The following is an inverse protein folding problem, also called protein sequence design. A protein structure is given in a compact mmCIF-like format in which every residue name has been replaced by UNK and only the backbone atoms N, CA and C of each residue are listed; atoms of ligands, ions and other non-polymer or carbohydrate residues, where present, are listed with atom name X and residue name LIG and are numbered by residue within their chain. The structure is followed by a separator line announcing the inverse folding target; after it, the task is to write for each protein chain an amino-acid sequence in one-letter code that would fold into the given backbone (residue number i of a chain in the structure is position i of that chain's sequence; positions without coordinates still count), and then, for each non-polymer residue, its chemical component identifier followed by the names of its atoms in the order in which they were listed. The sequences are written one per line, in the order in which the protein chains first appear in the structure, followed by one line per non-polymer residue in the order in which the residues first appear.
data_IF_552700578633
#
_entry.id   IF_552700578633
#
_cell.length_a   1.000
_cell.length_b   1.000
_cell.length_c   1.000
_cell.angle_alpha   90.00
_cell.angle_beta   90.00
_cell.angle_gamma   90.00
#
_symmetry.space_group_name_H-M   'P 1'
#
loop_
_entity.id
_entity.type
_entity.pdbx_description
1 polymer ?
#
# COMPACT_ATOMS: atom_id res chain seq x y z
N UNK A 1 -8.57 -64.61 40.87
CA UNK A 1 -8.68 -66.16 40.24
C UNK A 1 -8.27 -65.90 38.45
N UNK A 2 -7.37 -66.44 38.19
CA UNK A 2 -7.49 -66.28 36.72
C UNK A 2 -7.75 -67.94 36.41
N UNK A 3 -8.59 -67.71 34.79
CA UNK A 3 -7.43 -68.50 33.80
C UNK A 3 -7.41 -67.60 32.30
N UNK A 4 -6.43 -67.58 31.78
CA UNK A 4 -6.18 -68.70 30.79
C UNK A 4 -6.66 -69.14 29.27
N UNK A 5 -6.29 -69.15 28.19
CA UNK A 5 -4.75 -69.07 27.28
C UNK A 5 -5.44 -69.38 26.10
N UNK A 6 -4.73 -68.87 24.94
CA UNK A 6 -4.47 -69.57 23.99
C UNK A 6 -4.39 -68.61 22.83
N UNK A 7 -3.01 -69.30 22.32
CA UNK A 7 -2.21 -67.78 21.41
C UNK A 7 -2.51 -69.10 20.05
N UNK A 8 -2.05 -68.36 18.45
CA UNK A 8 -1.61 -68.96 17.42
C UNK A 8 -1.07 -67.24 16.60
N UNK A 9 0.82 -68.18 16.32
CA UNK A 9 1.33 -67.24 15.23
C UNK A 9 1.02 -67.22 13.64
N UNK A 10 1.38 -66.15 13.11
CA UNK A 10 2.49 -66.26 12.02
C UNK A 10 2.38 -65.15 11.12
N UNK A 11 3.18 -65.02 10.27
CA UNK A 11 3.99 -63.87 10.29
C UNK A 11 4.45 -62.83 9.27
N UNK A 12 4.35 -61.79 9.23
CA UNK A 12 4.48 -60.62 8.45
C UNK A 12 4.39 -59.32 8.11
N UNK A 13 6.13 -58.96 7.92
CA UNK A 13 6.22 -58.44 7.58
C UNK A 13 6.76 -56.25 8.45
N UNK A 14 7.43 -56.29 8.31
CA UNK A 14 8.36 -54.98 7.95
C UNK A 14 8.55 -54.01 7.11
N UNK A 15 7.21 -53.36 7.58
CA UNK A 15 6.89 -52.28 6.75
C UNK A 15 5.73 -51.47 7.20
N UNK A 16 5.94 -50.41 8.36
CA UNK A 16 5.19 -49.66 9.53
C UNK A 16 6.00 -48.60 10.39
N UNK A 17 7.14 -48.60 9.71
CA UNK A 17 7.86 -47.44 10.22
C UNK A 17 9.01 -46.58 9.66
N UNK A 18 8.43 -45.68 8.39
CA UNK A 18 8.82 -44.88 7.32
C UNK A 18 7.88 -44.28 6.72
N UNK A 19 6.60 -43.99 7.02
CA UNK A 19 5.68 -42.83 6.57
C UNK A 19 5.36 -41.85 7.57
N UNK A 20 5.88 -41.18 9.05
CA UNK A 20 6.36 -40.43 9.56
C UNK A 20 7.30 -39.06 9.82
N UNK A 21 8.42 -40.01 8.79
CA UNK A 21 9.35 -38.92 8.72
C UNK A 21 9.66 -38.13 7.52
N UNK A 22 8.64 -37.98 6.49
CA UNK A 22 8.27 -37.73 5.51
C UNK A 22 7.48 -36.07 5.57
N UNK A 23 6.68 -35.53 6.62
CA UNK A 23 6.00 -34.66 6.52
C UNK A 23 6.66 -33.37 6.71
N UNK A 24 7.58 -33.42 7.90
CA UNK A 24 8.47 -32.62 8.83
C UNK A 24 10.10 -32.17 7.97
N UNK A 25 10.26 -32.57 6.75
CA UNK A 25 11.64 -32.28 6.13
C UNK A 25 11.07 -31.82 4.50
N UNK A 26 9.81 -31.11 4.14
CA UNK A 26 9.42 -30.22 2.76
C UNK A 26 9.19 -28.79 2.93
N UNK A 27 9.91 -28.40 4.23
CA UNK A 27 9.13 -26.79 4.17
C UNK A 27 10.55 -25.81 4.60
N UNK A 28 12.11 -26.22 3.98
CA UNK A 28 13.21 -25.53 3.71
C UNK A 28 13.97 -25.72 2.83
N UNK A 29 13.56 -26.16 1.45
CA UNK A 29 14.38 -25.46 -0.18
C UNK A 29 14.61 -24.18 0.21
N UNK A 30 16.30 -24.00 0.41
CA UNK A 30 16.55 -22.61 0.25
C UNK A 30 15.99 -21.84 -0.95
N UNK A 31 14.84 -21.50 -0.88
CA UNK A 31 14.19 -20.30 -1.82
C UNK A 31 15.97 -19.71 -2.29
N UNK A 32 16.38 -20.33 -3.50
CA UNK A 32 17.93 -19.67 -3.92
C UNK A 32 17.65 -17.50 -4.28
N UNK A 33 17.86 -17.21 -3.24
CA UNK A 33 17.80 -15.93 -3.33
C UNK A 33 19.12 -15.58 -3.94
N UNK A 34 18.06 -14.91 -5.42
CA UNK A 34 19.03 -14.34 -6.56
C UNK A 34 20.30 -12.85 -5.46
N UNK A 35 21.07 -13.32 -5.53
CA UNK A 35 22.21 -11.88 -5.14
C UNK A 35 22.51 -10.89 -6.08
N UNK A 36 21.93 -11.24 -7.50
CA UNK A 36 22.02 -9.91 -8.66
C UNK A 36 20.98 -8.89 -7.87
N UNK A 37 21.64 -7.43 -7.85
CA UNK A 37 21.35 -6.21 -8.33
C UNK A 37 19.87 -6.28 -9.18
N UNK A 38 19.46 -7.07 -9.74
CA UNK A 38 18.34 -6.87 -10.29
C UNK A 38 17.01 -7.51 -9.79
N UNK A 39 17.43 -8.07 -8.80
CA UNK A 39 16.39 -9.01 -7.90
C UNK A 39 15.68 -7.96 -6.97
N UNK A 40 16.72 -7.06 -6.41
CA UNK A 40 16.46 -5.83 -5.34
C UNK A 40 15.53 -4.85 -5.97
N UNK A 41 14.17 -4.92 -6.36
CA UNK A 41 13.61 -4.34 -7.48
C UNK A 41 12.02 -4.04 -6.93
N UNK A 42 11.70 -3.26 -6.56
CA UNK A 42 9.83 -3.32 -6.12
C UNK A 42 9.16 -3.47 -7.34
N UNK A 43 8.25 -4.33 -7.36
CA UNK A 43 7.91 -4.48 -8.69
C UNK A 43 5.84 -4.59 -8.19
N UNK A 44 5.46 -4.77 -6.99
CA UNK A 44 4.50 -4.64 -6.96
C UNK A 44 3.90 -4.21 -5.09
N UNK A 45 2.73 -3.33 -5.40
CA UNK A 45 1.79 -2.80 -3.92
C UNK A 45 1.28 -3.98 -4.02
N UNK A 46 0.56 -4.10 -2.72
CA UNK A 46 -0.90 -4.60 -2.03
C UNK A 46 -2.18 -4.18 -1.48
N UNK A 47 -3.01 -4.14 -0.98
CA UNK A 47 -3.75 -3.74 -0.98
C UNK A 47 -4.29 -4.44 0.74
N UNK A 48 -3.52 -4.27 1.62
CA UNK A 48 -3.90 -5.22 3.03
C UNK A 48 -5.42 -4.63 3.54
N UNK A 49 -5.09 -3.49 3.98
CA UNK A 49 -6.35 -2.51 4.29
C UNK A 49 -6.94 -1.63 2.96
N UNK A 50 -7.77 -1.80 2.44
CA UNK A 50 -8.34 -1.18 1.26
C UNK A 50 -9.11 0.40 1.61
N UNK A 51 -8.52 1.28 0.81
CA UNK A 51 -9.43 2.66 0.99
C UNK A 51 -11.11 2.32 1.17
N UNK A 52 -11.43 3.48 2.17
CA UNK A 52 -13.17 3.49 1.96
C UNK A 52 -13.89 3.62 1.08
N UNK A 53 -14.72 2.53 0.94
CA UNK A 53 -15.83 3.02 -0.80
C UNK A 53 -16.66 3.98 -0.74
N UNK A 54 -16.89 4.96 0.45
CA UNK A 54 -17.13 5.71 0.65
C UNK A 54 -16.64 7.05 1.45
N UNK A 55 -16.29 8.02 1.03
CA UNK A 55 -15.31 8.71 1.95
C UNK A 55 -16.53 10.17 1.60
N UNK A 56 -16.70 10.78 2.59
CA UNK A 56 -17.38 12.24 2.83
C UNK A 56 -15.67 13.27 2.61
N UNK A 57 -15.57 14.36 1.43
CA UNK A 57 -14.81 14.98 1.69
C UNK A 57 -14.04 15.63 2.86
N UNK A 58 -14.82 16.04 3.77
CA UNK A 58 -14.40 16.44 4.98
C UNK A 58 -13.41 15.44 5.70
N UNK A 59 -13.42 14.05 5.75
CA UNK A 59 -12.83 13.42 6.34
C UNK A 59 -11.46 12.86 6.15
N UNK A 60 -11.00 12.19 7.10
CA UNK A 60 -9.55 12.03 6.09
C UNK A 60 -9.78 10.24 5.82
N UNK A 61 -9.01 9.98 5.13
CA UNK A 61 -9.07 8.29 4.97
C UNK A 61 -7.93 7.73 5.19
N UNK A 62 -7.62 6.47 4.90
CA UNK A 62 -6.47 5.64 5.52
C UNK A 62 -6.35 4.52 4.36
N UNK A 63 -5.23 4.07 4.27
CA UNK A 63 -5.23 2.36 3.50
C UNK A 63 -4.08 1.93 3.93
N UNK A 64 -3.89 0.71 3.93
CA UNK A 64 -2.64 -0.44 4.45
C UNK A 64 -2.32 -0.88 2.90
N UNK A 65 -1.11 -1.18 2.60
CA UNK A 65 -0.41 -1.68 1.91
C UNK A 65 0.93 -2.73 2.17
N UNK A 66 1.11 -3.57 1.26
CA UNK A 66 2.31 -4.32 1.36
C UNK A 66 3.08 -4.36 0.23
N UNK A 67 4.39 -4.20 0.35
CA UNK A 67 4.84 -4.02 -0.83
C UNK A 67 6.15 -5.85 -1.46
N UNK A 68 6.26 -5.87 -2.48
CA UNK A 68 6.89 -7.21 -3.08
C UNK A 68 7.70 -7.27 -4.00
N UNK A 69 8.78 -7.86 -4.39
CA UNK A 69 10.01 -7.36 -5.22
C UNK A 69 9.53 -8.53 -6.05
N UNK A 70 10.55 -8.71 -7.33
CA UNK A 70 9.93 -9.40 -8.65
C UNK A 70 9.94 -10.81 -8.06
N UNK A 71 10.52 -11.61 -7.41
CA UNK A 71 10.25 -12.98 -6.62
C UNK A 71 8.93 -13.47 -5.84
N UNK A 72 7.66 -12.00 -5.94
CA UNK A 72 6.81 -11.80 -4.76
C UNK A 72 7.42 -12.36 -3.57
N UNK A 73 8.67 -11.53 -2.85
CA UNK A 73 8.90 -11.97 -1.74
C UNK A 73 8.27 -10.30 -0.98
N UNK A 74 7.97 -10.07 0.47
CA UNK A 74 7.92 -9.26 1.28
C UNK A 74 9.23 -8.65 1.28
N UNK A 75 9.08 -7.26 1.05
CA UNK A 75 10.33 -6.13 1.33
C UNK A 75 9.74 -5.27 2.54
N UNK A 76 10.77 -5.51 3.53
CA UNK A 76 10.75 -4.39 4.47
C UNK A 76 10.58 -3.38 4.47
N UNK A 77 10.26 -2.01 5.10
CA UNK A 77 10.46 -1.09 5.23
C UNK A 77 11.17 -0.70 6.57
N UNK A 78 12.37 -0.04 6.08
CA UNK A 78 13.05 0.92 7.45
C UNK A 78 12.59 2.38 7.35
N UNK A 79 12.73 3.11 6.51
CA UNK A 79 12.14 4.13 7.02
C UNK A 79 10.91 5.11 5.79
N UNK A 80 10.23 5.96 5.84
CA UNK A 80 9.39 6.83 5.62
C UNK A 80 9.32 8.09 5.54
N UNK A 81 9.29 8.79 4.27
CA UNK A 81 8.70 10.82 4.17
C UNK A 81 8.12 11.01 3.09
N UNK A 82 6.99 11.86 3.82
CA UNK A 82 6.61 12.60 2.53
C UNK A 82 7.68 13.67 2.73
N UNK A 83 7.60 13.87 1.51
CA UNK A 83 8.22 14.42 -0.01
C UNK A 83 8.01 15.72 -0.50
N UNK A 84 6.89 16.12 -0.73
CA UNK A 84 5.57 16.46 -1.38
C UNK A 84 4.64 16.19 -2.25
N UNK A 85 4.07 17.57 -3.15
CA UNK A 85 3.21 17.21 -3.95
C UNK A 85 3.15 16.92 -4.93
N UNK A 86 2.72 16.37 -5.84
CA UNK A 86 2.88 15.83 -7.26
C UNK A 86 1.63 17.43 -8.16
N UNK A 87 2.86 17.98 -8.63
CA UNK A 87 2.73 19.39 -9.05
C UNK A 87 3.83 20.12 -10.01
N UNK A 88 3.39 21.18 -10.93
CA UNK A 88 4.47 21.74 -11.45
C UNK A 88 5.22 20.74 -12.35
N UNK A 89 6.70 20.94 -12.26
CA UNK A 89 7.90 19.63 -13.17
C UNK A 89 7.46 18.68 -12.58
N UNK A 90 6.93 18.27 -11.34
CA UNK A 90 6.71 16.78 -11.18
C UNK A 90 5.54 16.27 -11.69
N UNK A 91 4.94 17.02 -12.37
CA UNK A 91 3.50 15.86 -13.42
C UNK A 91 4.02 15.34 -14.24
N UNK A 92 3.45 14.59 -14.82
CA UNK A 92 3.73 13.39 -15.67
C UNK A 92 3.08 14.02 -17.05
N UNK A 93 3.40 13.70 -18.57
CA UNK A 93 3.15 14.47 -19.28
C UNK A 93 2.67 15.94 -19.64
N UNK A 94 3.47 16.82 -18.53
CA UNK A 94 2.92 18.78 -18.62
C UNK A 94 1.33 18.51 -18.23
N UNK A 95 1.16 17.75 -17.52
CA UNK A 95 -0.65 17.95 -17.63
C UNK A 95 -0.35 18.63 -15.98
N UNK A 96 -1.52 19.99 -15.71
CA UNK A 96 -1.61 20.03 -14.81
C UNK A 96 -2.95 19.60 -13.59
N UNK A 97 -2.55 18.82 -13.04
CA UNK A 97 -3.61 18.16 -12.21
C UNK A 97 -3.88 17.84 -10.85
N UNK A 98 -3.01 18.86 -10.33
CA UNK A 98 -2.62 19.04 -8.92
C UNK A 98 -3.05 18.25 -8.22
N UNK A 99 -2.61 16.44 -8.52
CA UNK A 99 -2.55 15.62 -8.23
C UNK A 99 -1.75 14.14 -7.64
N UNK A 100 -1.83 14.04 -6.67
CA UNK A 100 -0.98 13.45 -5.90
C UNK A 100 0.26 13.83 -4.79
N UNK A 101 0.47 12.68 -4.26
CA UNK A 101 1.55 12.95 -2.88
C UNK A 101 2.94 12.20 -3.32
N UNK A 102 4.16 12.70 -3.04
CA UNK A 102 5.49 11.96 -3.32
C UNK A 102 5.96 11.72 -1.85
N UNK A 103 6.53 10.54 -2.22
CA UNK A 103 6.37 9.88 -0.61
C UNK A 103 8.33 9.31 -1.13
N UNK A 104 9.20 9.42 0.21
CA UNK A 104 10.66 8.74 -0.32
C UNK A 104 10.71 7.45 0.60
N UNK A 105 10.75 6.16 0.52
CA UNK A 105 10.64 4.80 1.17
C UNK A 105 12.11 4.18 1.23
N UNK A 106 12.49 4.05 2.39
CA UNK A 106 13.92 3.00 2.77
C UNK A 106 13.43 1.55 2.61
N UNK A 107 13.82 0.73 1.81
CA UNK A 107 13.62 -0.40 1.76
C UNK A 107 14.48 -1.78 1.95
N UNK A 108 14.33 -2.73 2.43
CA UNK A 108 15.47 -3.56 2.85
C UNK A 108 15.01 -4.97 2.18
N UNK A 109 15.92 -5.98 1.26
CA UNK A 109 14.95 -6.57 0.43
C UNK A 109 15.50 -8.09 1.08
N UNK A 110 14.83 -8.87 0.62
CA UNK A 110 14.86 -10.50 1.33
C UNK A 110 16.56 -10.71 0.88
N UNK A 111 17.47 -10.51 -0.46
CA UNK A 111 18.65 -10.42 -0.43
C UNK A 111 19.58 -9.70 0.33
N UNK A 112 19.34 -8.93 1.48
CA UNK A 112 19.87 -7.98 2.43
C UNK A 112 20.65 -6.36 1.55
N UNK A 113 19.97 -6.46 0.90
CA UNK A 113 20.29 -5.07 -0.20
C UNK A 113 19.01 -4.34 -0.04
N UNK A 114 19.60 -2.60 0.39
CA UNK A 114 18.96 -1.93 0.57
C UNK A 114 18.70 -0.89 -0.36
N UNK A 115 18.04 -0.03 -0.49
CA UNK A 115 17.47 1.06 -1.34
C UNK A 115 16.69 2.27 -1.03
N UNK A 116 16.67 3.30 -1.50
CA UNK A 116 15.57 4.25 -1.24
C UNK A 116 15.12 4.26 -2.62
N UNK A 117 13.83 4.27 -2.31
CA UNK A 117 12.74 4.52 -3.25
C UNK A 117 11.54 5.59 -3.35
N UNK A 118 11.19 6.37 -4.41
CA UNK A 118 10.33 7.11 -4.73
C UNK A 118 9.15 6.76 -4.77
N UNK A 119 7.88 6.96 -4.09
CA UNK A 119 6.69 6.12 -3.74
C UNK A 119 5.52 7.52 -4.40
N UNK A 120 4.80 7.60 -5.08
CA UNK A 120 3.61 7.98 -5.55
C UNK A 120 2.05 7.72 -4.92
N UNK A 121 1.31 8.61 -5.01
CA UNK A 121 0.01 8.23 -4.51
C UNK A 121 -0.80 8.52 -5.59
N UNK A 122 -1.20 8.82 -6.19
CA UNK A 122 -2.47 9.49 -7.21
C UNK A 122 -3.72 9.05 -7.02
N UNK A 123 -4.77 9.66 -7.10
CA UNK A 123 -6.30 9.66 -7.74
C UNK A 123 -6.60 9.06 -9.22
N UNK A 124 -6.66 8.54 -10.25
CA UNK A 124 -7.71 8.52 -11.13
C UNK A 124 -9.39 8.02 -11.07
N UNK A 125 -9.48 8.50 -12.11
CA UNK A 125 -10.89 7.91 -12.82
C UNK A 125 -11.54 6.23 -12.67
N UNK A 126 -11.96 5.65 -12.20
CA UNK A 126 -12.27 4.01 -12.11
C UNK A 126 -12.78 3.81 -13.54
N UNK A 127 -13.23 4.78 -14.44
CA UNK A 127 -13.97 4.07 -15.88
C UNK A 127 -12.70 4.24 -16.60
N UNK A 128 -12.34 5.83 -16.73
CA UNK A 128 -11.22 6.38 -17.83
C UNK A 128 -10.40 6.09 -17.41
N UNK A 129 -9.79 5.44 -16.83
CA UNK A 129 -8.00 5.46 -15.69
C UNK A 129 -7.81 6.78 -16.27
N UNK A 130 -7.93 7.82 -16.04
CA UNK A 130 -7.27 8.91 -16.66
C UNK A 130 -6.86 10.00 -14.77
N UNK A 131 -6.15 10.67 -14.98
CA UNK A 131 -5.46 11.36 -13.76
C UNK A 131 -6.31 12.34 -13.35
N UNK A 132 -7.31 12.31 -11.81
CA UNK A 132 -7.88 13.20 -11.60
C UNK A 132 -7.28 14.72 -11.49
N UNK A 133 -7.83 15.89 -12.15
CA UNK A 133 -8.01 17.43 -11.81
C UNK A 133 -8.65 18.01 -10.94
N UNK A 134 -7.67 18.67 -10.13
CA UNK A 134 -8.65 19.71 -9.04
C UNK A 134 -9.13 20.46 -9.80
N UNK A 135 -10.30 20.90 -9.40
CA UNK A 135 -11.37 21.55 -10.37
C UNK A 135 -12.24 23.11 -9.51
N UNK A 136 -11.71 22.69 -7.94
CA UNK A 136 -12.27 23.78 -7.22
C UNK A 136 -11.57 25.09 -7.17
N UNK A 137 -11.88 26.14 -6.75
CA UNK A 137 -12.38 27.69 -6.56
C UNK A 137 -11.31 27.57 -4.97
N UNK A 138 -10.37 27.09 -4.47
CA UNK A 138 -10.19 28.18 -3.13
C UNK A 138 -9.25 29.26 -3.17
N UNK A 139 -9.15 29.85 -2.10
CA UNK A 139 -8.33 30.84 -1.83
C UNK A 139 -7.13 30.84 -1.23
N UNK A 140 -7.05 29.81 -0.93
CA UNK A 140 -5.46 29.32 -0.44
C UNK A 140 -4.98 28.43 -1.68
N UNK A 141 -3.73 28.95 -2.34
CA UNK A 141 -2.99 27.84 -3.06
C UNK A 141 -2.82 26.77 -2.79
N UNK A 142 -2.59 26.78 -1.11
CA UNK A 142 -2.23 25.14 -0.43
C UNK A 142 -3.19 24.47 -0.46
N UNK A 143 -4.61 24.59 -0.97
CA UNK A 143 -5.59 23.78 -0.52
C UNK A 143 -5.98 23.66 -1.65
N UNK A 144 -5.50 23.70 -2.96
CA UNK A 144 -5.61 24.06 -4.00
C UNK A 144 -5.14 22.37 -4.66
N UNK A 145 -6.07 21.28 -4.41
CA UNK A 145 -5.04 19.78 -5.37
C UNK A 145 -6.37 18.86 -4.62
N UNK A 146 -5.59 17.50 -5.03
CA UNK A 146 -6.58 16.87 -5.70
C UNK A 146 -6.81 16.13 -3.57
N UNK A 147 -5.35 15.44 -3.43
CA UNK A 147 -5.06 15.05 -2.20
C UNK A 147 -4.21 15.87 -1.32
N UNK A 148 -4.64 15.96 0.10
CA UNK A 148 -3.95 17.19 1.31
C UNK A 148 -3.58 16.02 2.21
N UNK A 149 -2.06 16.36 2.84
CA UNK A 149 -2.02 15.69 3.97
C UNK A 149 -2.49 16.79 5.23
N UNK A 150 -2.50 16.19 6.43
CA UNK A 150 -2.54 16.90 7.46
C UNK A 150 -2.07 18.07 7.95
N UNK A 151 -0.54 18.22 7.84
CA UNK A 151 -0.08 19.04 8.35
C UNK A 151 -0.02 20.71 6.92
N UNK A 152 -0.31 19.93 6.01
CA UNK A 152 -0.78 21.37 5.40
C UNK A 152 -1.62 22.12 5.44
N UNK A 153 -2.88 21.62 5.75
CA UNK A 153 -4.00 22.03 6.43
C UNK A 153 -4.23 22.49 8.05
N UNK A 154 -3.26 22.21 8.24
CA UNK A 154 -3.13 22.62 10.25
C UNK A 154 -2.14 23.44 10.46
N UNK A 155 -2.99 24.98 10.67
CA UNK A 155 -1.59 26.30 11.14
C UNK A 155 -1.33 25.93 11.73
N UNK A 156 -1.26 25.03 13.24
CA UNK A 156 -0.50 24.44 14.44
C UNK A 156 1.47 24.15 13.58
N UNK A 157 1.15 23.05 12.49
CA UNK A 157 2.03 22.58 11.58
C UNK A 157 2.01 23.46 10.93
N UNK A 158 1.95 23.48 10.13
CA UNK A 158 2.65 25.20 9.79
C UNK A 158 3.44 25.81 10.31
N UNK A 159 2.91 26.36 11.66
CA UNK A 159 3.58 27.23 12.65
C UNK A 159 5.08 26.27 13.25
N UNK A 160 5.18 25.05 13.08
CA UNK A 160 6.21 23.66 13.81
C UNK A 160 5.68 23.76 15.45
N UNK A 161 4.32 23.92 15.60
CA UNK A 161 3.77 23.69 16.92
C UNK A 161 3.16 22.49 16.78
N UNK A 162 3.14 21.77 18.50
CA UNK A 162 3.08 20.46 18.74
C UNK A 162 1.26 20.16 18.55
N UNK A 163 0.75 19.33 17.58
CA UNK A 163 0.38 19.40 17.49
C UNK A 163 -0.58 17.69 17.17
N UNK A 164 -2.33 17.49 18.31
CA UNK A 164 -2.07 15.98 18.47
C UNK A 164 -3.02 15.35 17.21
N UNK A 165 -3.21 16.26 16.12
CA UNK A 165 -4.02 15.42 15.04
C UNK A 165 -3.29 14.75 13.86
N UNK A 166 -1.60 15.69 14.51
CA UNK A 166 -0.41 14.69 13.42
C UNK A 166 0.19 13.68 13.82
N UNK A 167 -0.10 13.34 15.13
CA UNK A 167 0.42 11.68 15.84
C UNK A 167 -1.05 10.72 15.19
N UNK A 168 -2.57 11.56 15.04
CA UNK A 168 -3.01 10.27 14.49
C UNK A 168 -3.32 10.45 13.22
N UNK A 169 -3.12 11.60 12.49
CA UNK A 169 -2.73 11.76 10.47
C UNK A 169 -1.61 12.01 10.15
N UNK A 170 -0.55 11.63 10.38
CA UNK A 170 0.80 12.07 10.06
C UNK A 170 1.33 11.81 8.62
N UNK A 171 1.72 13.20 8.44
CA UNK A 171 2.11 13.35 7.03
C UNK A 171 3.03 11.66 6.17
N UNK A 172 4.14 11.41 6.90
CA UNK A 172 4.49 10.68 7.02
C UNK A 172 3.89 8.96 7.14
N UNK A 173 4.16 8.34 5.92
CA UNK A 173 3.54 7.09 6.31
C UNK A 173 3.96 6.33 7.28
N UNK A 174 2.86 5.48 8.06
CA UNK A 174 3.09 4.92 9.30
C UNK A 174 3.59 3.17 8.70
N UNK A 175 4.91 3.14 9.23
CA UNK A 175 5.39 1.50 9.22
C UNK A 175 4.94 0.56 9.93
N UNK A 176 4.19 -0.60 10.12
CA UNK A 176 3.32 -1.32 10.90
C UNK A 176 4.17 -2.86 10.62
N UNK A 177 4.40 -3.31 11.60
CA UNK A 177 5.30 -4.63 11.75
C UNK A 177 6.64 -4.79 10.43
N UNK A 178 7.26 -3.67 10.18
CA UNK A 178 7.83 -3.77 9.27
C UNK A 178 7.54 -3.57 7.75
N UNK A 179 6.31 -4.89 7.27
CA UNK A 179 5.90 -5.12 5.74
C UNK A 179 4.92 -4.03 5.72
N UNK A 180 4.46 -3.04 6.50
CA UNK A 180 2.61 -2.56 5.97
C UNK A 180 3.08 -1.23 5.81
N UNK A 181 2.72 -0.26 5.37
CA UNK A 181 2.74 0.86 5.29
C UNK A 181 1.25 1.71 5.18
N UNK A 182 0.68 2.25 5.94
CA UNK A 182 -0.24 2.51 6.16
C UNK A 182 -0.12 4.59 6.06
N UNK A 183 -0.93 4.67 5.19
CA UNK A 183 -0.96 6.51 4.77
C UNK A 183 -2.38 6.82 5.08
N UNK A 184 -1.94 8.28 5.50
CA UNK A 184 -3.49 9.10 5.95
C UNK A 184 -3.66 10.48 5.18
N UNK A 185 -4.41 10.77 4.23
CA UNK A 185 -4.63 11.47 3.18
C UNK A 185 -5.82 11.97 3.25
N UNK A 186 -6.05 13.37 2.82
CA UNK A 186 -7.81 13.66 2.46
C UNK A 186 -7.95 14.15 1.00
N UNK A 187 -9.11 13.98 0.39
CA UNK A 187 -9.41 14.14 -0.31
C UNK A 187 -10.13 15.31 -1.00
N UNK A 188 -9.55 16.10 -1.66
CA UNK A 188 -9.84 17.99 -1.82
C UNK A 188 -11.23 17.73 -3.11
N UNK A 189 -10.90 16.85 -4.07
CA UNK A 189 -12.23 17.19 -5.25
C UNK A 189 -13.32 16.01 -5.21
N UNK A 190 -14.32 16.33 -5.10
CA UNK A 190 -15.69 15.90 -4.98
C UNK A 190 -15.63 14.82 -6.52
N UNK A 191 -16.33 13.71 -6.12
CA UNK A 191 -16.75 12.71 -7.50
C UNK A 191 -17.58 13.24 -8.51
N UNK A 192 -18.63 14.14 -7.75
CA UNK A 192 -19.82 14.92 -8.58
C UNK A 192 -19.28 16.12 -8.76
N UNK A 193 -19.36 16.72 -9.80
CA UNK A 193 -19.09 18.02 -10.27
C UNK A 193 -20.60 19.41 -9.71
N UNK A 194 -21.42 18.80 -9.82
CA UNK A 194 -22.85 19.53 -10.00
C UNK A 194 -23.87 19.25 -8.59
N UNK A 195 -23.75 19.79 -7.91
CA UNK A 195 -25.46 19.28 -6.98
C UNK A 195 -26.56 19.32 -7.55
N UNK A 196 -27.87 17.97 -7.23
CA UNK A 196 -28.27 17.06 -7.77
C UNK A 196 -28.28 15.19 -7.94
N UNK A 197 -29.35 14.75 -8.31
CA UNK A 197 -29.54 13.59 -7.91
C UNK A 197 -28.07 13.08 -8.90
N UNK A 198 -27.28 12.25 -8.49
CA UNK A 198 -26.35 11.58 -9.40
C UNK A 198 -27.16 11.13 -10.90
N UNK A 199 -26.51 11.70 -11.88
CA UNK A 199 -27.03 10.75 -12.91
C UNK A 199 -25.31 10.40 -13.89
N UNK A 200 -24.20 11.08 -13.29
CA UNK A 200 -22.95 10.35 -13.70
C UNK A 200 -22.24 9.79 -12.27
N UNK A 201 -22.23 8.50 -12.18
CA UNK A 201 -21.26 8.36 -10.79
C UNK A 201 -19.87 7.93 -11.26
N UNK A 202 -19.50 9.33 -11.52
CA UNK A 202 -17.86 9.07 -11.23
C UNK A 202 -17.22 8.78 -9.43
N UNK A 203 -16.16 7.77 -10.10
CA UNK A 203 -15.97 6.99 -8.71
C UNK A 203 -13.98 7.18 -8.85
N UNK A 204 -13.18 7.91 -7.65
CA UNK A 204 -11.78 7.61 -7.88
C UNK A 204 -11.52 6.44 -7.13
N UNK A 205 -9.90 5.98 -8.27
CA UNK A 205 -9.50 4.77 -7.77
C UNK A 205 -7.78 5.12 -6.65
N UNK A 206 -7.05 4.81 -5.96
CA UNK A 206 -5.99 4.91 -5.95
C UNK A 206 -4.88 4.13 -6.00
N UNK A 207 -4.00 4.93 -6.82
CA UNK A 207 -2.81 4.60 -7.66
C UNK A 207 -1.30 4.96 -6.78
N UNK A 208 -0.68 3.82 -7.25
CA UNK A 208 0.78 3.61 -6.47
C UNK A 208 1.33 3.54 -8.27
N UNK A 209 2.42 4.70 -8.16
CA UNK A 209 3.64 4.82 -9.42
C UNK A 209 4.80 5.02 -8.27
N UNK A 210 6.25 4.04 -9.36
CA UNK A 210 7.18 4.37 -8.99
C UNK A 210 7.66 4.32 -10.48
N UNK A 211 9.19 5.17 -9.92
CA UNK A 211 9.80 5.90 -11.41
C UNK A 211 10.40 4.37 -12.42
N UNK A 212 9.76 4.35 -13.40
CA UNK A 212 10.41 3.33 -14.69
C UNK A 212 8.97 2.21 -14.53
N UNK A 213 7.96 1.96 -13.45
CA UNK A 213 7.25 0.92 -13.45
C UNK A 213 5.87 1.07 -12.70
N UNK A 214 4.60 0.83 -13.43
CA UNK A 214 3.48 0.88 -13.31
C UNK A 214 2.74 -0.49 -12.54
N UNK A 215 2.95 -0.41 -11.12
CA UNK A 215 2.37 -1.44 -10.50
C UNK A 215 1.65 -1.21 -9.10
N UNK A 216 0.69 -0.66 -9.11
CA UNK A 216 -0.60 -1.25 -8.20
C UNK A 216 -1.82 -0.20 -8.55
N UNK A 217 -3.38 -1.32 -9.20
CA UNK A 217 -4.05 -0.92 -9.16
C UNK A 217 -4.98 -1.56 -8.44
N UNK A 218 -5.75 -1.04 -7.18
CA UNK A 218 -6.85 -1.48 -7.18
C UNK A 218 -8.38 -0.41 -6.94
N UNK A 219 -9.48 -1.28 -7.48
CA UNK A 219 -10.50 -0.47 -7.33
C UNK A 219 -10.52 0.36 -6.25
N UNK A 220 -10.53 1.80 -5.50
CA UNK A 220 -11.38 2.32 -4.85
C UNK A 220 -12.48 3.11 -6.02
N UNK A 221 -13.92 3.00 -4.74
CA UNK A 221 -14.93 3.38 -5.40
C UNK A 221 -14.93 4.68 -4.27
N UNK A 222 -15.08 5.68 -4.67
CA UNK A 222 -15.67 7.09 -3.83
C UNK A 222 -17.15 7.35 -4.38
N UNK A 223 -18.24 6.95 -2.94
CA UNK A 223 -19.39 7.35 -2.82
C UNK A 223 -19.49 8.66 -1.89
N UNK A 224 -20.04 9.57 -2.34
CA UNK A 224 -20.60 10.87 -1.40
C UNK A 224 -20.41 11.27 -0.22
#
# INVERSE_FOLDING_TARGET
MYPAMFGFQDPSGILRSVKEESLLRAHWAPTVIDTSPASAQLARAHFEHPPPSNLRKSNFFHFTVNLYDRANQPIEIENTKFSGFVEKEKEVDGENTRNGIHYRVSLLFANGMRTEQDLYVRLIDSVTKQSISYEGQDKNPEMCRVLLTHEVMCSRCCEKKSCGNRNETPSDPVIIDKYFLKFFLKCNQNCLKNAGNPRDMRRFQVIFHFYGSFFAIKPMTLLD
#
